data_IF_664717776240
#
_entry.id   IF_664717776240
#
_cell.length_a   1.000
_cell.length_b   1.000
_cell.length_c   1.000
_cell.angle_alpha   90.00
_cell.angle_beta   90.00
_cell.angle_gamma   90.00
#
_symmetry.space_group_name_H-M   'P 1'
#
loop_
_entity.id
_entity.type
_entity.pdbx_description
1 polymer ?
#
# COMPACT_ATOMS: atom_id res chain seq x y z
N UNK A 1 -16.87 31.21 -3.93
CA UNK A 1 -15.99 31.25 -5.06
C UNK A 1 -14.23 30.33 -4.61
N UNK A 2 -14.16 30.42 -3.80
CA UNK A 2 -13.19 29.99 -3.68
C UNK A 2 -12.57 28.09 -3.75
N UNK A 3 -13.64 27.62 -3.21
CA UNK A 3 -13.72 26.02 -3.59
C UNK A 3 -13.91 25.61 -4.90
N UNK A 4 -14.35 26.16 -5.75
CA UNK A 4 -14.17 25.41 -7.01
C UNK A 4 -13.57 25.26 -8.00
N UNK A 5 -12.06 25.69 -7.34
CA UNK A 5 -10.57 26.06 -7.94
C UNK A 5 -9.74 25.00 -7.68
N UNK A 6 -10.01 24.58 -6.08
CA UNK A 6 -9.07 23.46 -5.61
C UNK A 6 -9.76 22.28 -5.94
N UNK A 7 -10.17 21.29 -6.87
CA UNK A 7 -9.75 20.22 -7.20
C UNK A 7 -9.03 20.53 -8.70
N UNK A 8 -9.51 21.46 -8.95
CA UNK A 8 -8.67 22.24 -10.43
C UNK A 8 -7.61 22.26 -10.47
N UNK A 9 -6.53 22.76 -9.52
CA UNK A 9 -5.44 23.11 -8.83
C UNK A 9 -5.16 21.47 -8.02
N UNK A 10 -5.42 20.70 -7.26
CA UNK A 10 -4.51 19.84 -6.99
C UNK A 10 -4.39 19.24 -8.22
N UNK A 11 -5.97 18.48 -8.96
CA UNK A 11 -5.46 17.86 -10.46
C UNK A 11 -3.93 17.97 -10.91
N UNK A 12 -4.13 19.26 -11.09
CA UNK A 12 -2.96 20.09 -11.90
C UNK A 12 -0.99 19.74 -11.06
N UNK A 13 -1.03 19.92 -9.57
CA UNK A 13 0.07 19.79 -9.03
C UNK A 13 0.15 18.34 -9.21
N UNK A 14 -0.75 17.64 -8.87
CA UNK A 14 -0.43 15.70 -9.09
C UNK A 14 -0.13 15.85 -10.66
N UNK A 15 -0.79 16.23 -11.69
CA UNK A 15 -0.06 16.11 -12.76
C UNK A 15 1.38 16.38 -13.21
N UNK A 16 1.53 17.30 -12.85
CA UNK A 16 3.23 18.16 -12.82
C UNK A 16 4.11 17.33 -11.90
N UNK A 17 3.63 17.29 -10.40
CA UNK A 17 4.64 16.17 -9.74
C UNK A 17 4.27 14.83 -10.37
N UNK A 18 3.68 13.96 -11.00
CA UNK A 18 4.10 12.71 -11.68
C UNK A 18 4.85 13.36 -12.75
N UNK A 19 4.80 13.91 -13.75
CA UNK A 19 5.67 14.34 -14.67
C UNK A 19 7.38 14.67 -14.26
N UNK A 20 7.55 15.45 -13.24
CA UNK A 20 8.88 15.74 -12.36
C UNK A 20 9.56 14.73 -12.13
N UNK A 21 8.54 13.74 -11.26
CA UNK A 21 8.86 12.34 -11.28
C UNK A 21 9.28 11.71 -12.31
N UNK A 22 8.70 11.28 -12.90
CA UNK A 22 9.33 10.36 -14.10
C UNK A 22 10.40 10.92 -14.72
N UNK A 23 10.36 12.34 -14.95
CA UNK A 23 11.67 12.89 -15.76
C UNK A 23 12.91 12.92 -14.78
N UNK A 24 12.76 12.95 -13.78
CA UNK A 24 13.73 13.20 -12.82
C UNK A 24 14.32 11.31 -12.12
N UNK A 25 13.59 10.39 -12.29
CA UNK A 25 13.75 9.08 -12.14
C UNK A 25 15.06 8.59 -13.59
N UNK A 26 14.75 9.28 -14.37
CA UNK A 26 15.20 8.60 -15.85
C UNK A 26 16.08 9.82 -15.63
N UNK A 27 16.41 10.89 -15.65
CA UNK A 27 17.88 11.84 -15.61
C UNK A 27 18.57 11.23 -14.75
N UNK A 28 18.05 11.13 -12.97
CA UNK A 28 19.19 10.24 -12.50
C UNK A 28 19.42 8.79 -13.16
N UNK A 29 18.75 7.69 -13.28
CA UNK A 29 19.27 6.38 -13.88
C UNK A 29 20.16 6.66 -15.09
N UNK A 30 19.65 7.54 -15.69
CA UNK A 30 20.79 7.62 -17.27
C UNK A 30 22.27 8.58 -16.59
N UNK A 31 22.38 9.46 -15.77
CA UNK A 31 23.45 10.09 -15.42
C UNK A 31 24.13 8.85 -14.17
N UNK A 32 23.51 8.64 -13.35
CA UNK A 32 24.42 7.47 -12.22
C UNK A 32 24.33 5.86 -12.40
N UNK A 33 24.20 6.10 -13.35
CA UNK A 33 23.72 4.42 -13.90
C UNK A 33 22.73 3.91 -13.17
N UNK A 34 21.44 3.42 -13.25
CA UNK A 34 20.31 2.67 -12.51
C UNK A 34 20.50 1.73 -11.72
N UNK A 35 21.58 0.93 -11.98
CA UNK A 35 22.02 -0.20 -11.14
C UNK A 35 22.95 0.42 -10.15
N UNK A 36 23.20 1.20 -9.80
CA UNK A 36 24.44 1.86 -8.79
C UNK A 36 23.29 2.57 -8.05
N UNK A 37 22.03 3.08 -8.25
CA UNK A 37 20.98 4.23 -7.53
C UNK A 37 20.63 3.32 -6.08
N UNK A 38 20.78 1.50 -6.18
CA UNK A 38 20.22 0.78 -5.41
C UNK A 38 18.46 0.97 -5.08
N UNK A 39 17.90 1.81 -5.82
CA UNK A 39 16.61 2.15 -5.56
C UNK A 39 15.76 1.13 -6.31
N UNK A 40 13.91 1.00 -5.79
CA UNK A 40 13.39 -0.13 -5.95
C UNK A 40 12.97 -0.18 -7.29
N UNK A 41 13.37 0.35 -8.55
CA UNK A 41 13.08 0.30 -9.82
C UNK A 41 14.11 -0.60 -10.49
N UNK A 42 15.30 -0.73 -9.35
CA UNK A 42 16.92 -0.61 -10.43
C UNK A 42 17.43 -2.00 -9.31
N UNK A 43 17.13 -1.65 -8.67
CA UNK A 43 17.73 -2.69 -7.60
C UNK A 43 17.64 -4.17 -8.10
N UNK A 44 18.39 -5.13 -7.99
CA UNK A 44 18.66 -6.82 -8.07
C UNK A 44 17.37 -7.54 -7.53
N UNK A 45 16.90 -6.84 -6.10
CA UNK A 45 16.07 -7.58 -5.13
C UNK A 45 15.00 -6.89 -5.56
N UNK A 46 13.92 -6.13 -6.75
CA UNK A 46 13.30 -5.39 -6.82
C UNK A 46 12.90 -5.00 -8.31
N UNK A 47 11.68 -4.24 -8.60
CA UNK A 47 11.56 -4.34 -10.08
C UNK A 47 11.33 -5.12 -10.81
N UNK A 48 11.85 -5.23 -12.37
CA UNK A 48 11.77 -6.25 -12.98
C UNK A 48 12.56 -7.11 -13.37
N UNK A 49 13.70 -6.66 -12.24
CA UNK A 49 15.29 -7.77 -12.09
C UNK A 49 14.80 -8.94 -11.17
N UNK A 50 13.98 -8.11 -10.06
CA UNK A 50 13.58 -8.68 -8.65
C UNK A 50 12.31 -9.90 -9.28
N UNK A 51 11.27 -8.89 -9.63
CA UNK A 51 10.58 -10.39 -10.09
C UNK A 51 11.22 -11.29 -11.05
N UNK A 52 11.56 -10.92 -11.95
CA UNK A 52 12.28 -12.09 -12.64
C UNK A 52 13.22 -12.92 -12.65
N UNK A 53 14.07 -13.35 -11.27
CA UNK A 53 14.33 -13.67 -10.63
C UNK A 53 13.85 -14.43 -9.54
N UNK A 54 12.66 -13.59 -9.46
CA UNK A 54 11.91 -14.94 -7.96
C UNK A 54 11.20 -16.04 -9.07
N UNK A 55 10.68 -15.05 -10.02
CA UNK A 55 10.10 -16.27 -11.15
C UNK A 55 10.97 -17.21 -11.39
N UNK A 56 12.20 -16.97 -11.72
CA UNK A 56 12.91 -17.90 -12.41
C UNK A 56 13.53 -19.01 -11.15
N UNK A 57 13.49 -18.34 -9.53
CA UNK A 57 13.75 -19.26 -8.74
C UNK A 57 12.73 -20.14 -8.29
N UNK A 58 11.80 -19.49 -8.71
CA UNK A 58 10.48 -20.59 -8.00
C UNK A 58 10.47 -21.67 -9.35
N UNK A 59 11.02 -21.27 -10.16
CA UNK A 59 10.85 -22.11 -11.13
C UNK A 59 12.16 -23.16 -11.57
N UNK A 60 13.20 -23.07 -10.55
CA UNK A 60 14.74 -23.86 -10.88
C UNK A 60 14.00 -24.73 -9.53
N UNK A 61 13.79 -23.85 -8.15
CA UNK A 61 13.41 -24.57 -7.02
C UNK A 61 12.74 -25.53 -7.33
N UNK A 62 11.23 -25.75 -7.66
CA UNK A 62 10.27 -26.27 -8.18
C UNK A 62 10.56 -27.86 -8.71
N UNK A 63 10.44 -28.67 -7.84
CA UNK A 63 10.42 -30.31 -8.23
C UNK A 63 9.29 -30.12 -9.38
N UNK A 64 9.91 -29.87 -10.26
CA UNK A 64 9.23 -30.67 -11.22
C UNK A 64 7.67 -31.28 -11.56
N UNK A 65 6.77 -30.96 -11.54
CA UNK A 65 5.26 -31.58 -11.51
C UNK A 65 4.95 -32.84 -11.16
N UNK A 66 5.49 -32.91 -9.73
CA UNK A 66 5.06 -34.23 -9.22
C UNK A 66 3.89 -33.85 -8.35
N UNK A 67 2.36 -34.48 -8.69
CA UNK A 67 0.91 -34.25 -8.05
C UNK A 67 1.60 -34.27 -6.62
N UNK A 68 1.29 -33.81 -5.76
CA UNK A 68 1.54 -33.66 -4.25
C UNK A 68 -0.33 -32.95 -3.49
N UNK A 69 -0.29 -34.45 -3.24
CA UNK A 69 -1.53 -34.76 -2.57
C UNK A 69 -1.63 -33.54 -1.41
N UNK A 70 -0.66 -33.25 -0.67
CA UNK A 70 -1.17 -32.25 0.42
C UNK A 70 -1.17 -30.78 -0.19
N UNK A 71 -0.50 -30.48 -1.38
CA UNK A 71 -0.88 -29.21 -1.97
C UNK A 71 -1.97 -29.23 -2.50
N UNK A 72 -2.77 -30.38 -2.97
CA UNK A 72 -4.14 -30.61 -3.49
C UNK A 72 -5.43 -30.19 -2.45
N UNK A 73 -4.87 -30.65 -1.19
CA UNK A 73 -5.55 -30.81 -0.28
C UNK A 73 -5.88 -29.31 0.40
N UNK A 74 -4.86 -28.90 0.31
CA UNK A 74 -4.43 -27.26 0.67
C UNK A 74 -5.49 -26.60 0.12
N UNK A 75 -5.18 -26.60 -1.26
CA UNK A 75 -5.58 -25.52 -2.24
C UNK A 75 -7.04 -26.20 -2.24
N UNK A 76 -7.85 -27.28 -2.24
CA UNK A 76 -8.81 -27.37 -1.87
C UNK A 76 -9.97 -27.39 -0.63
N UNK A 77 -9.37 -27.27 0.49
CA UNK A 77 -9.80 -26.89 2.12
C UNK A 77 -9.93 -25.26 1.64
N UNK A 78 -8.56 -24.64 1.01
CA UNK A 78 -9.16 -22.92 0.72
C UNK A 78 -10.01 -22.35 0.18
N UNK A 79 -10.42 -23.10 -1.12
CA UNK A 79 -11.61 -23.55 -2.32
C UNK A 79 -12.89 -23.55 -1.16
N UNK A 80 -13.14 -24.69 -0.30
CA UNK A 80 -13.97 -24.75 -0.09
C UNK A 80 -14.61 -24.06 1.14
N UNK A 81 -13.20 -23.06 1.93
CA UNK A 81 -13.46 -22.40 2.78
C UNK A 81 -13.99 -21.08 2.53
N UNK A 82 -13.12 -20.59 1.15
CA UNK A 82 -13.64 -19.66 0.86
C UNK A 82 -15.37 -19.31 0.25
N UNK A 83 -15.79 -20.64 -0.20
CA UNK A 83 -17.26 -20.86 -1.29
C UNK A 83 -18.21 -21.21 -0.18
N UNK A 84 -17.83 -21.82 1.55
CA UNK A 84 -18.48 -21.62 2.10
C UNK A 84 -19.31 -20.29 3.04
N UNK A 85 -17.82 -19.45 3.08
CA UNK A 85 -18.37 -18.12 3.19
C UNK A 85 -19.35 -17.47 2.66
N UNK A 86 -18.45 -17.51 1.20
CA UNK A 86 -19.85 -16.81 0.31
C UNK A 86 -21.05 -17.34 0.50
N UNK A 87 -21.18 -18.89 0.60
CA UNK A 87 -22.69 -19.37 0.88
C UNK A 87 -23.75 -18.87 2.21
N UNK A 88 -22.15 -18.87 3.19
CA UNK A 88 -23.19 -18.40 4.33
C UNK A 88 -23.53 -16.79 4.48
N UNK A 89 -22.59 -16.16 3.71
CA UNK A 89 -23.07 -14.55 4.07
C UNK A 89 -24.15 -14.22 2.79
N UNK A 90 -24.08 -15.14 1.67
CA UNK A 90 -25.35 -15.05 0.84
C UNK A 90 -26.69 -15.54 1.22
N UNK A 91 -26.89 -16.22 1.95
CA UNK A 91 -28.15 -17.09 3.13
C UNK A 91 -28.38 -15.98 4.26
N UNK A 92 -27.48 -15.39 5.12
CA UNK A 92 -27.36 -14.96 5.94
C UNK A 92 -26.74 -14.10 6.39
N UNK A 93 -28.20 -13.02 6.05
CA UNK A 93 -27.78 -11.39 6.06
C UNK A 93 -27.46 -10.84 7.43
N UNK A 94 -27.24 -11.90 8.30
CA UNK A 94 -26.30 -11.18 10.11
C UNK A 94 -25.38 -11.53 9.83
N UNK A 95 -24.66 -12.55 9.16
CA UNK A 95 -23.53 -13.27 9.45
C UNK A 95 -21.81 -12.54 9.52
N UNK A 96 -21.46 -12.13 10.17
CA UNK A 96 -20.30 -11.38 10.49
C UNK A 96 -19.20 -11.80 10.75
N UNK A 97 -18.90 -12.42 9.99
CA UNK A 97 -17.60 -13.25 9.22
C UNK A 97 -17.71 -13.05 7.63
N UNK A 98 -16.75 -11.61 6.99
CA UNK A 98 -16.67 -11.84 5.84
C UNK A 98 -15.52 -12.07 5.28
N UNK A 99 -15.93 -12.88 3.74
CA UNK A 99 -15.04 -13.34 2.94
C UNK A 99 -13.26 -13.03 2.53
N UNK A 100 -13.71 -11.65 2.75
CA UNK A 100 -12.50 -10.87 2.38
C UNK A 100 -11.64 -11.13 3.05
N UNK A 101 -11.16 -11.44 4.75
CA UNK A 101 -10.70 -11.85 5.63
C UNK A 101 -9.90 -13.14 5.08
N UNK A 102 -10.08 -13.67 4.52
CA UNK A 102 -9.77 -15.07 4.01
C UNK A 102 -8.70 -14.35 2.76
N UNK A 103 -8.93 -13.72 1.81
CA UNK A 103 -8.23 -13.09 0.55
C UNK A 103 -7.06 -12.35 0.80
N UNK A 104 -7.07 -11.66 1.90
CA UNK A 104 -6.02 -10.88 2.35
C UNK A 104 -4.91 -10.98 3.47
N UNK A 105 -5.20 -12.69 3.36
CA UNK A 105 -4.38 -13.43 4.95
C UNK A 105 -2.82 -13.08 4.57
N UNK A 106 -2.29 -13.30 3.73
CA UNK A 106 -0.96 -13.13 3.20
C UNK A 106 -0.30 -11.88 2.09
N UNK A 107 -1.10 -10.94 2.37
CA UNK A 107 -0.34 -9.41 1.86
C UNK A 107 0.25 -8.82 2.66
N UNK A 108 1.45 -8.21 1.81
CA UNK A 108 2.11 -7.09 2.78
C UNK A 108 1.44 -6.20 3.38
N UNK A 109 0.64 -5.82 2.57
CA UNK A 109 -0.27 -4.59 3.26
C UNK A 109 -1.25 -4.83 4.54
N UNK A 110 -1.78 -6.11 4.51
CA UNK A 110 -2.43 -6.15 5.93
C UNK A 110 -1.73 -7.12 6.92
N UNK A 111 -0.50 -7.57 6.78
CA UNK A 111 0.63 -7.49 7.85
C UNK A 111 1.16 -6.23 8.61
N UNK A 112 1.49 -4.86 7.53
CA UNK A 112 1.54 -4.01 7.99
C UNK A 112 0.21 -2.94 8.93
N UNK A 113 -0.30 -2.68 8.30
CA UNK A 113 -1.77 -1.72 8.10
C UNK A 113 -2.81 -2.69 9.36
N UNK A 114 -2.47 -3.80 9.45
CA UNK A 114 -3.87 -4.30 10.41
C UNK A 114 -4.38 -3.45 11.29
N UNK A 115 -3.03 -3.54 12.58
CA UNK A 115 -2.99 -2.70 14.00
C UNK A 115 -3.55 -1.09 13.41
N UNK A 116 -3.27 -0.34 12.06
CA UNK A 116 -4.14 1.07 11.57
C UNK A 116 -4.70 1.00 11.37
N UNK A 117 -5.71 0.00 10.44
CA UNK A 117 -7.01 -0.49 10.11
C UNK A 117 -7.71 -0.65 11.60
N UNK A 118 -7.56 -1.82 12.50
CA UNK A 118 -7.91 -1.63 13.81
C UNK A 118 -8.25 -0.41 14.84
N UNK A 119 -7.22 0.59 14.63
CA UNK A 119 -7.21 1.66 15.31
C UNK A 119 -8.16 3.06 14.52
N UNK A 120 -8.32 3.05 13.26
CA UNK A 120 -9.19 3.53 12.43
C UNK A 120 -10.97 2.82 12.65
N UNK A 121 -10.69 1.57 12.53
CA UNK A 121 -12.22 1.36 13.05
C UNK A 121 -12.32 1.97 14.63
N UNK A 122 -11.74 1.79 15.44
CA UNK A 122 -11.95 1.80 16.70
C UNK A 122 -12.34 3.38 17.25
N UNK A 123 -11.71 4.18 16.43
CA UNK A 123 -11.85 5.65 16.38
C UNK A 123 -13.27 6.11 15.97
N UNK A 124 -13.38 5.71 14.41
CA UNK A 124 -14.80 5.69 14.28
C UNK A 124 -15.78 5.16 15.03
N UNK A 125 -15.55 3.79 15.05
CA UNK A 125 -16.98 3.00 16.31
C UNK A 125 -17.09 4.58 17.88
N UNK A 126 -16.06 4.88 18.36
CA UNK A 126 -16.05 5.65 19.17
C UNK A 126 -16.65 7.11 19.17
N UNK A 127 -16.41 7.30 17.97
CA UNK A 127 -16.68 9.21 17.38
C UNK A 127 -18.42 8.70 17.24
N UNK A 128 -18.79 7.57 16.62
CA UNK A 128 -20.36 7.31 16.38
C UNK A 128 -20.86 7.19 17.45
N UNK A 129 -20.13 6.67 18.62
CA UNK A 129 -21.15 6.29 19.74
C UNK A 129 -21.18 7.19 20.71
N UNK A 130 -20.41 8.09 20.62
CA UNK A 130 -20.34 9.47 21.65
C UNK A 130 -21.11 10.67 21.19
N UNK A 131 -20.91 10.88 19.91
CA UNK A 131 -21.70 12.17 19.16
C UNK A 131 -22.15 12.13 17.86
N UNK A 132 -22.45 10.84 17.34
CA UNK A 132 -23.06 10.30 16.45
C UNK A 132 -22.87 11.00 15.07
N UNK A 133 -23.21 11.08 13.88
CA UNK A 133 -22.63 11.43 12.78
C UNK A 133 -22.12 13.05 12.53
N UNK A 134 -22.53 13.92 13.84
CA UNK A 134 -22.08 15.44 13.49
C UNK A 134 -20.96 15.01 13.87
N UNK A 135 -20.89 14.63 15.37
CA UNK A 135 -19.32 14.52 15.25
C UNK A 135 -18.15 13.91 14.49
N UNK A 136 -18.32 12.95 14.08
CA UNK A 136 -17.74 12.00 12.75
C UNK A 136 -17.29 13.36 12.09
N UNK A 137 -18.44 14.06 11.39
CA UNK A 137 -18.29 14.96 10.65
C UNK A 137 -17.30 16.58 11.47
N UNK A 138 -17.43 16.66 12.24
CA UNK A 138 -16.26 17.37 12.69
C UNK A 138 -14.70 16.89 13.44
N UNK A 139 -14.99 15.70 13.33
CA UNK A 139 -12.99 15.00 13.65
C UNK A 139 -12.52 14.70 12.20
N UNK A 140 -13.69 14.59 10.88
CA UNK A 140 -12.85 14.16 9.61
C UNK A 140 -11.67 15.12 9.50
N UNK A 141 -11.69 16.71 9.16
CA UNK A 141 -11.00 17.45 9.47
C UNK A 141 -9.21 17.06 10.08
N UNK A 142 -9.25 16.25 11.49
CA UNK A 142 -8.35 15.90 12.07
C UNK A 142 -7.73 14.94 11.55
N UNK A 143 -8.33 13.93 10.56
CA UNK A 143 -7.66 12.67 10.38
C UNK A 143 -6.87 12.83 8.93
N UNK A 144 -7.31 13.89 8.24
CA UNK A 144 -6.96 14.72 6.69
C UNK A 144 -5.73 15.02 7.28
N UNK A 145 -5.83 16.11 8.26
CA UNK A 145 -4.45 16.69 8.78
C UNK A 145 -3.39 16.00 9.44
N UNK A 146 -3.71 14.42 9.51
CA UNK A 146 -2.52 13.66 10.47
C UNK A 146 -1.90 13.05 8.73
N UNK A 147 -3.10 12.77 7.99
CA UNK A 147 -2.70 12.15 6.34
C UNK A 147 -1.33 13.82 5.67
N UNK A 148 -1.95 15.02 5.85
CA UNK A 148 -1.51 16.37 5.30
C UNK A 148 -0.13 16.05 6.22
N UNK A 149 0.05 16.04 7.31
CA UNK A 149 1.30 16.21 7.99
C UNK A 149 2.09 15.46 8.13
N UNK A 150 1.71 14.03 7.74
CA UNK A 150 2.53 13.24 7.09
C UNK A 150 3.36 12.92 6.07
N UNK A 151 2.52 13.96 5.10
CA UNK A 151 3.32 14.27 3.40
C UNK A 151 4.18 15.44 3.52
N UNK A 152 3.78 16.85 4.67
CA UNK A 152 4.45 17.48 4.99
C UNK A 152 5.96 17.41 5.49
N UNK A 153 5.76 16.44 6.36
CA UNK A 153 7.12 15.94 7.22
C UNK A 153 8.29 14.97 6.01
N UNK A 154 7.67 14.48 5.45
CA UNK A 154 8.49 13.18 4.01
C UNK A 154 9.15 15.21 3.32
N UNK A 155 8.01 16.04 2.90
CA UNK A 155 8.12 17.33 1.65
C UNK A 155 9.46 18.03 2.77
N UNK A 156 9.61 18.37 3.97
CA UNK A 156 9.99 18.65 4.98
C UNK A 156 11.71 18.10 5.19
N UNK A 157 11.43 16.93 5.12
CA UNK A 157 12.99 16.17 5.48
C UNK A 157 13.61 15.93 4.15
N UNK A 158 12.82 15.78 2.80
CA UNK A 158 13.35 15.78 1.72
C UNK A 158 14.25 17.40 1.20
N UNK A 159 13.83 18.46 1.72
CA UNK A 159 14.35 19.51 1.76
C UNK A 159 15.67 19.68 2.33
N UNK A 160 15.40 19.13 3.63
CA UNK A 160 16.61 19.17 4.53
C UNK A 160 17.81 18.30 3.98
N UNK A 161 17.58 16.77 3.52
CA UNK A 161 18.36 16.19 3.05
C UNK A 161 19.07 16.55 2.14
N UNK A 162 18.36 17.34 0.76
CA UNK A 162 18.87 18.62 -0.38
C UNK A 162 19.56 19.27 -0.50
N UNK A 163 19.56 19.74 0.73
CA UNK A 163 20.62 21.28 1.58
C UNK A 163 21.67 20.35 2.24
N UNK A 164 21.37 19.68 3.02
CA UNK A 164 22.67 19.46 3.30
C UNK A 164 23.68 17.83 3.91
N UNK A 165 22.41 17.04 2.61
CA UNK A 165 22.86 15.96 2.39
C UNK A 165 22.93 14.76 1.15
N UNK A 166 23.43 16.28 -0.01
CA UNK A 166 22.73 16.18 -1.61
C UNK A 166 23.31 14.65 -2.11
N UNK A 167 24.38 13.93 -1.70
CA UNK A 167 24.86 12.58 -2.12
C UNK A 167 24.33 11.41 -1.39
N UNK A 168 24.07 11.86 0.06
CA UNK A 168 23.60 10.79 0.99
C UNK A 168 22.34 10.54 1.43
N UNK A 169 21.33 10.80 1.07
CA UNK A 169 19.60 11.28 1.99
C UNK A 169 19.67 10.38 2.50
N UNK A 170 18.63 10.65 3.11
CA UNK A 170 18.10 9.18 4.38
C UNK A 170 17.34 8.59 3.97
N UNK A 171 16.59 7.31 4.46
CA UNK A 171 15.78 6.87 4.78
C UNK A 171 14.48 7.48 5.46
N UNK A 172 13.34 8.48 4.23
CA UNK A 172 12.52 9.35 5.23
C UNK A 172 10.99 8.78 5.17
N UNK A 173 10.94 7.78 4.22
CA UNK A 173 9.69 6.72 4.92
C UNK A 173 10.13 5.30 3.83
N UNK A 174 9.25 4.21 4.46
CA UNK A 174 8.85 2.80 3.95
C UNK A 174 7.49 2.51 3.92
N UNK A 175 7.46 1.57 2.21
CA UNK A 175 5.90 1.30 1.83
C UNK A 175 6.07 -0.55 2.85
#
# INVERSE_FOLDING_TARGET
MASSRLPDLALLAFIVGIAASFISIIYIAYHYGGQNLHLAPFSSSAGPVGSYNAIRSDILRADRTVFDPAKMIIWLLGGLQASLLILLRNRLPWWPIHPLGLVFQDTRGLRFYSFSLFLTWAAKLILLRIGGIALYRRAAPFFIGIAVGYVAGIVASSIVDLIWFPEGGHWIHTW
#
